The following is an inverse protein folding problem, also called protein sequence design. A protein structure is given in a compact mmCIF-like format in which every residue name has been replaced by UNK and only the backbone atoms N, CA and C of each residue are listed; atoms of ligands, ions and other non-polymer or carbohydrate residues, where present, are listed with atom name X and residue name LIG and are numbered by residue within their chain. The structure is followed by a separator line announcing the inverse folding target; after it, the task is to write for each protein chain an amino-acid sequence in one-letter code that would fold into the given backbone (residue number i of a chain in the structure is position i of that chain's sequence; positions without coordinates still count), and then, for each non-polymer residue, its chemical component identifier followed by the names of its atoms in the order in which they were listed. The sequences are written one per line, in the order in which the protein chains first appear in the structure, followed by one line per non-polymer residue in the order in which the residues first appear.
data_IF_716360814580
#
_entry.id   IF_716360814580
#
_cell.length_a   1.000
_cell.length_b   1.000
_cell.length_c   1.000
_cell.angle_alpha   90.00
_cell.angle_beta   90.00
_cell.angle_gamma   90.00
#
_symmetry.space_group_name_H-M   'P 1'
#
loop_
_entity.id
_entity.type
_entity.pdbx_description
1 polymer ?
#
# COMPACT_ATOMS: atom_id res chain seq x y z
N UNK A 1 14.82 49.75 18.85
CA UNK A 1 13.27 49.57 17.88
C UNK A 1 13.86 47.80 17.15
N UNK A 2 12.91 47.43 18.34
CA UNK A 2 11.93 46.90 18.33
C UNK A 2 11.28 46.65 16.94
N UNK A 3 11.00 46.00 16.04
CA UNK A 3 9.24 45.22 16.05
C UNK A 3 9.62 44.07 14.97
N UNK A 4 9.31 42.45 14.90
CA UNK A 4 8.52 41.80 14.48
C UNK A 4 8.56 41.39 13.06
N UNK A 5 9.16 40.19 12.61
CA UNK A 5 8.28 39.61 11.73
C UNK A 5 8.69 38.26 11.82
N UNK A 6 8.69 37.55 12.84
CA UNK A 6 8.31 36.36 13.07
C UNK A 6 6.36 36.29 12.89
N UNK A 7 6.51 35.98 11.51
CA UNK A 7 5.22 35.55 10.85
C UNK A 7 4.91 34.25 10.62
N UNK A 8 5.30 32.98 10.74
CA UNK A 8 4.22 32.18 10.68
C UNK A 8 4.79 31.29 9.39
N UNK A 9 5.72 30.09 10.10
CA UNK A 9 5.48 28.94 9.54
C UNK A 9 5.93 27.72 10.64
N UNK A 10 5.58 27.86 11.70
CA UNK A 10 5.31 26.88 12.65
C UNK A 10 4.29 25.99 11.91
N UNK A 11 4.41 25.01 11.57
CA UNK A 11 3.73 23.85 10.81
C UNK A 11 2.58 23.56 11.85
N UNK A 12 2.03 23.87 12.09
CA UNK A 12 0.96 24.00 12.79
C UNK A 12 0.31 22.32 12.70
N UNK A 13 0.43 21.38 12.87
CA UNK A 13 -0.61 20.77 13.60
C UNK A 13 -1.42 20.47 12.85
N UNK A 14 -1.85 20.29 11.30
CA UNK A 14 -3.35 20.42 10.88
C UNK A 14 -4.23 19.22 11.39
N UNK A 15 -4.92 19.16 12.11
CA UNK A 15 -5.61 18.45 13.16
C UNK A 15 -6.24 17.54 11.62
N UNK A 16 -6.50 16.41 11.89
CA UNK A 16 -6.61 15.67 10.69
C UNK A 16 -8.58 15.65 11.32
N UNK A 17 -8.59 16.54 10.02
CA UNK A 17 -9.91 16.16 9.47
C UNK A 17 -10.75 15.33 9.38
N UNK A 18 -11.60 14.74 10.60
CA UNK A 18 -12.78 13.65 10.40
C UNK A 18 -13.95 14.04 9.59
N UNK A 19 -13.74 13.84 8.15
CA UNK A 19 -14.69 14.42 7.26
C UNK A 19 -15.58 13.17 7.48
N UNK A 20 -16.24 12.81 7.86
CA UNK A 20 -17.72 12.29 7.96
C UNK A 20 -17.82 11.51 6.20
N UNK A 21 -18.43 10.14 6.30
CA UNK A 21 -19.33 9.77 5.40
C UNK A 21 -18.82 9.12 4.09
N UNK A 22 -17.94 8.09 3.87
CA UNK A 22 -18.02 7.84 2.43
C UNK A 22 -19.25 6.58 2.39
N UNK A 23 -20.26 6.88 2.02
CA UNK A 23 -21.64 6.20 1.72
C UNK A 23 -21.18 5.57 0.60
N UNK A 24 -20.10 4.70 0.13
CA UNK A 24 -19.93 4.10 -0.77
C UNK A 24 -21.19 3.32 -1.03
N UNK A 25 -21.85 4.00 -2.64
CA UNK A 25 -22.62 3.12 -3.37
C UNK A 25 -22.55 1.60 -3.28
N UNK A 26 -23.94 1.14 -2.98
CA UNK A 26 -23.82 -0.80 -3.11
C UNK A 26 -23.63 -1.20 -4.43
N UNK A 27 -22.97 -1.73 -5.16
CA UNK A 27 -22.78 -2.36 -6.75
C UNK A 27 -21.81 -3.58 -6.44
N UNK A 28 -22.56 -4.50 -6.48
CA UNK A 28 -22.08 -5.38 -7.11
C UNK A 28 -21.04 -6.70 -6.74
N UNK A 29 -21.85 -7.72 -5.75
CA UNK A 29 -21.45 -8.50 -4.41
C UNK A 29 -20.70 -9.98 -5.62
N UNK A 30 -20.39 -9.71 -7.05
CA UNK A 30 -19.81 -10.36 -7.95
C UNK A 30 -18.22 -10.48 -7.83
N UNK A 31 -18.08 -11.87 -7.14
CA UNK A 31 -16.21 -11.52 -7.08
C UNK A 31 -15.99 -11.81 -8.55
N UNK A 32 -15.09 -10.83 -8.64
CA UNK A 32 -14.22 -10.22 -10.38
C UNK A 32 -13.18 -11.22 -10.21
N UNK A 33 -12.76 -12.76 -10.02
CA UNK A 33 -11.45 -13.13 -9.50
C UNK A 33 -10.63 -13.00 -11.05
N UNK A 34 -9.12 -11.92 -10.65
CA UNK A 34 -8.29 -12.61 -11.50
C UNK A 34 -7.80 -13.79 -11.74
N UNK A 35 -7.26 -13.98 -12.73
CA UNK A 35 -7.02 -15.66 -12.88
C UNK A 35 -5.63 -16.00 -13.97
N UNK A 36 -4.74 -16.36 -13.33
CA UNK A 36 -3.58 -16.90 -14.17
C UNK A 36 -3.82 -18.04 -15.01
N UNK A 37 -3.45 -17.93 -16.37
CA UNK A 37 -3.50 -19.38 -16.87
C UNK A 37 -2.17 -19.27 -17.98
N UNK A 38 -2.19 -20.58 -17.84
CA UNK A 38 -0.86 -21.11 -19.11
C UNK A 38 -1.51 -22.21 -19.99
N UNK A 39 -1.59 -22.02 -21.30
CA UNK A 39 -2.38 -22.46 -22.65
C UNK A 39 -1.24 -23.94 -22.44
N UNK A 40 -2.37 -25.40 -23.07
CA UNK A 40 -1.86 -26.62 -23.00
C UNK A 40 -0.98 -26.60 -24.36
N UNK A 41 -1.75 -25.89 -25.13
CA UNK A 41 -1.54 -26.13 -27.06
C UNK A 41 -0.59 -25.28 -27.38
N UNK A 42 -0.15 -24.14 -26.97
CA UNK A 42 1.29 -23.15 -27.29
C UNK A 42 1.91 -22.82 -26.23
N UNK A 43 1.36 -23.10 -25.29
CA UNK A 43 2.81 -22.60 -23.71
C UNK A 43 2.51 -21.22 -23.77
N UNK A 44 1.21 -20.37 -24.32
CA UNK A 44 1.20 -18.96 -23.45
C UNK A 44 0.66 -19.04 -22.12
N UNK A 45 1.29 -18.00 -21.08
CA UNK A 45 0.67 -17.98 -19.99
C UNK A 45 0.07 -15.83 -19.92
N UNK A 46 -1.09 -15.76 -19.56
CA UNK A 46 -1.55 -14.85 -19.11
C UNK A 46 -2.88 -14.95 -18.39
N UNK A 47 -2.87 -13.66 -18.29
CA UNK A 47 -4.11 -12.93 -16.93
C UNK A 47 -5.11 -13.24 -17.85
N UNK A 48 -6.49 -13.44 -16.90
CA UNK A 48 -7.81 -13.26 -17.53
C UNK A 48 -8.87 -13.25 -16.46
N UNK A 49 -9.73 -11.46 -16.39
CA UNK A 49 -10.71 -11.59 -15.09
C UNK A 49 -11.78 -11.92 -15.99
N UNK A 50 -12.33 -13.18 -14.87
CA UNK A 50 -13.55 -13.95 -14.92
C UNK A 50 -14.61 -13.28 -14.50
N UNK A 51 -15.73 -12.99 -15.22
CA UNK A 51 -16.84 -12.36 -15.02
C UNK A 51 -18.25 -13.51 -14.54
N UNK A 52 -18.91 -13.56 -13.31
CA UNK A 52 -19.29 -14.98 -12.96
C UNK A 52 -17.96 -16.60 -12.75
N UNK A 53 -19.49 -17.09 -11.91
CA UNK A 53 -18.21 -18.87 -11.85
C UNK A 53 -17.97 -19.58 -13.07
N UNK A 54 -18.88 -19.23 -13.68
CA UNK A 54 -19.28 -20.33 -15.29
C UNK A 54 -18.49 -19.51 -16.19
N UNK A 55 -17.68 -18.20 -16.37
CA UNK A 55 -17.32 -17.79 -17.18
C UNK A 55 -16.14 -18.44 -17.85
N UNK A 56 -15.94 -19.54 -18.98
CA UNK A 56 -14.51 -19.96 -19.59
C UNK A 56 -13.55 -19.21 -19.96
N UNK A 57 -11.93 -18.52 -19.81
CA UNK A 57 -11.21 -18.56 -20.27
C UNK A 57 -11.24 -19.48 -21.68
N UNK A 58 -10.39 -18.29 -22.67
CA UNK A 58 -9.98 -18.97 -23.70
C UNK A 58 -8.59 -18.19 -24.00
N UNK A 59 -7.53 -19.36 -24.80
CA UNK A 59 -6.29 -18.59 -25.17
C UNK A 59 -6.08 -17.52 -26.17
N UNK A 60 -5.85 -16.14 -25.58
CA UNK A 60 -5.59 -15.12 -26.90
C UNK A 60 -4.62 -15.10 -28.29
N UNK A 61 -3.84 -15.94 -28.20
CA UNK A 61 -3.09 -16.66 -29.15
C UNK A 61 -3.73 -17.66 -30.04
N UNK A 62 -4.44 -18.44 -29.46
CA UNK A 62 -4.35 -19.64 -30.35
C UNK A 62 -6.06 -20.19 -30.58
N UNK A 63 -6.97 -19.44 -29.62
CA UNK A 63 -8.19 -19.67 -29.12
C UNK A 63 -8.67 -21.09 -28.68
N UNK A 64 -7.81 -21.78 -28.01
CA UNK A 64 -7.91 -23.32 -27.29
C UNK A 64 -8.33 -22.97 -26.20
N UNK A 65 -9.33 -24.02 -25.44
CA UNK A 65 -10.11 -24.05 -24.40
C UNK A 65 -8.94 -24.70 -23.38
N UNK A 66 -8.09 -25.35 -23.37
CA UNK A 66 -7.17 -26.18 -22.98
C UNK A 66 -6.05 -25.48 -22.24
N UNK A 67 -6.54 -25.22 -21.81
CA UNK A 67 -6.24 -24.08 -20.12
C UNK A 67 -5.83 -24.65 -18.55
N UNK A 68 -4.64 -24.16 -18.48
CA UNK A 68 -4.50 -24.61 -16.80
C UNK A 68 -4.61 -23.21 -16.28
N UNK A 69 -5.40 -23.63 -14.83
CA UNK A 69 -5.25 -22.35 -14.15
C UNK A 69 -4.19 -22.32 -12.62
N UNK A 70 -3.03 -21.10 -13.17
CA UNK A 70 -2.39 -21.17 -12.47
C UNK A 70 -2.42 -20.82 -10.91
N UNK A 71 -2.09 -21.08 -9.76
CA UNK A 71 -2.03 -20.92 -8.53
C UNK A 71 -0.96 -19.89 -8.09
N UNK A 72 -1.37 -18.47 -8.06
CA UNK A 72 -0.34 -17.46 -7.04
C UNK A 72 0.24 -18.04 -6.00
N UNK A 73 1.53 -18.48 -5.24
CA UNK A 73 1.82 -18.53 -3.96
C UNK A 73 1.16 -17.67 -2.95
N UNK A 74 0.48 -17.79 -2.26
CA UNK A 74 -0.16 -16.40 -1.51
C UNK A 74 1.22 -16.29 -0.23
N UNK A 75 1.61 -15.06 -0.16
CA UNK A 75 2.37 -14.64 0.92
C UNK A 75 1.70 -14.53 2.31
N UNK A 76 2.13 -15.89 3.23
CA UNK A 76 1.52 -15.98 4.25
C UNK A 76 2.24 -15.17 5.36
N UNK A 77 1.73 -14.23 6.23
CA UNK A 77 1.67 -13.38 7.23
C UNK A 77 1.54 -14.24 8.40
N UNK A 78 2.50 -14.97 9.16
CA UNK A 78 2.53 -15.26 10.15
C UNK A 78 2.08 -13.84 11.61
N UNK A 79 1.63 -14.55 13.12
CA UNK A 79 1.58 -13.50 13.82
C UNK A 79 3.07 -13.17 14.32
N UNK A 80 4.54 -14.19 14.03
CA UNK A 80 5.75 -13.94 14.39
C UNK A 80 6.32 -12.80 12.89
N UNK A 81 6.36 -13.62 11.83
CA UNK A 81 6.46 -11.88 11.20
C UNK A 81 5.92 -10.64 11.01
N UNK A 82 4.62 -10.69 11.71
CA UNK A 82 4.13 -9.46 11.79
C UNK A 82 4.22 -8.80 12.96
N UNK A 83 4.76 -9.36 13.93
CA UNK A 83 5.39 -9.32 15.35
C UNK A 83 7.20 -8.52 14.60
N UNK A 84 7.91 -9.14 13.92
CA UNK A 84 9.13 -9.06 13.72
C UNK A 84 8.99 -7.07 13.03
N UNK A 85 7.94 -7.26 12.03
CA UNK A 85 8.12 -6.14 11.06
C UNK A 85 7.35 -4.98 12.10
N UNK A 86 6.45 -5.14 13.01
CA UNK A 86 5.99 -4.13 14.20
C UNK A 86 6.93 -3.57 15.18
N UNK A 87 8.09 -4.69 15.33
CA UNK A 87 9.23 -4.08 15.80
C UNK A 87 10.01 -3.50 15.12
N UNK A 88 10.74 -3.93 14.31
CA UNK A 88 11.61 -3.18 13.25
C UNK A 88 10.64 -1.58 13.34
N UNK A 89 9.47 -1.61 12.92
CA UNK A 89 8.78 0.00 12.59
C UNK A 89 9.24 0.75 13.87
N UNK A 90 9.10 -0.02 15.33
CA UNK A 90 9.15 0.96 16.29
C UNK A 90 11.29 1.51 16.70
N UNK A 91 11.89 0.41 16.16
CA UNK A 91 12.71 1.08 16.49
C UNK A 91 12.89 2.10 15.26
N UNK A 92 12.66 1.78 13.93
CA UNK A 92 12.92 3.36 13.24
C UNK A 92 12.68 4.18 13.27
N UNK A 93 10.71 4.38 13.89
CA UNK A 93 10.36 5.28 14.75
C UNK A 93 11.02 6.18 15.94
N UNK A 94 11.76 5.13 16.37
CA UNK A 94 12.85 5.49 18.00
C UNK A 94 13.73 6.36 17.11
N UNK A 95 14.35 5.87 16.01
CA UNK A 95 15.67 6.36 15.28
C UNK A 95 15.28 8.21 15.11
N UNK A 96 14.36 7.89 13.99
CA UNK A 96 13.76 9.42 13.54
C UNK A 96 13.60 10.38 14.61
N UNK A 97 12.94 9.97 15.97
CA UNK A 97 12.94 10.77 17.33
C UNK A 97 13.81 11.25 17.75
N UNK A 98 15.48 10.41 17.58
CA UNK A 98 16.67 10.80 18.57
C UNK A 98 16.97 12.00 17.55
N UNK A 99 16.87 11.41 16.08
CA UNK A 99 17.34 12.58 14.75
C UNK A 99 16.82 13.64 14.83
N UNK A 100 15.34 13.74 15.34
CA UNK A 100 14.77 15.42 14.88
C UNK A 100 15.26 15.86 16.59
N UNK A 101 15.27 15.23 17.62
CA UNK A 101 15.64 15.59 18.91
C UNK A 101 17.27 16.36 18.65
N UNK A 102 18.50 15.88 17.88
CA UNK A 102 19.81 16.02 17.56
C UNK A 102 19.26 17.07 16.72
N UNK A 103 18.53 17.34 15.64
CA UNK A 103 18.73 18.23 14.85
C UNK A 103 18.33 19.64 15.53
N UNK A 104 17.03 19.53 16.23
CA UNK A 104 16.86 20.86 16.94
C UNK A 104 17.34 21.62 18.14
N UNK A 105 18.55 20.62 19.02
CA UNK A 105 19.60 20.98 19.83
C UNK A 105 20.53 21.63 18.70
N UNK A 106 20.57 21.39 17.41
CA UNK A 106 21.96 21.83 16.79
C UNK A 106 21.48 23.41 16.23
N UNK A 107 20.22 23.27 15.81
CA UNK A 107 19.57 24.54 15.96
C UNK A 107 19.36 25.46 16.63
N UNK A 108 19.28 25.42 17.78
CA UNK A 108 19.16 25.87 19.15
C UNK A 108 20.61 26.45 19.15
N UNK A 109 21.68 25.79 19.59
CA UNK A 109 23.19 25.90 19.30
C UNK A 109 24.18 26.97 18.70
N UNK A 110 23.15 26.75 17.14
CA UNK A 110 23.76 27.69 16.19
C UNK A 110 23.13 28.81 16.36
N UNK A 111 22.09 29.03 16.79
CA UNK A 111 21.44 30.22 17.00
C UNK A 111 21.73 31.41 18.13
N UNK A 112 22.54 30.89 19.10
CA UNK A 112 22.87 32.07 20.25
C UNK A 112 24.35 32.75 19.82
N UNK A 113 24.65 32.98 18.29
CA UNK A 113 25.61 33.94 18.30
C UNK A 113 24.93 35.17 17.79
#
# INVERSE_FOLDING_TARGET
MCLLNIHLMVCSLRPRSSSTGFRGRSQGGGSMPLYEYACLSCGDRFEALLRGAQAAARCPKCASSELERLVSVPRVQSASTRALTMKAARARDRQQGEERTRAQREYELSHDD
#
